data_IF_482274787179
#
_entry.id   IF_482274787179
#
_cell.length_a   1.000
_cell.length_b   1.000
_cell.length_c   1.000
_cell.angle_alpha   90.00
_cell.angle_beta   90.00
_cell.angle_gamma   90.00
#
_symmetry.space_group_name_H-M   'P 1'
#
loop_
_entity.id
_entity.type
_entity.pdbx_description
1 polymer ?
#
# COMPACT_ATOMS: atom_id res chain seq x y z
N UNK A 1 -29.10 -7.11 -25.81
CA UNK A 1 -29.71 -6.49 -24.55
C UNK A 1 -28.59 -7.04 -23.70
N UNK A 2 -28.10 -5.15 -23.30
CA UNK A 2 -27.00 -5.29 -22.55
C UNK A 2 -28.15 -5.00 -21.43
N UNK A 3 -28.27 -5.76 -20.35
CA UNK A 3 -28.64 -5.53 -18.72
C UNK A 3 -28.13 -4.74 -17.91
N UNK A 4 -28.31 -3.31 -17.68
CA UNK A 4 -27.64 -2.79 -16.75
C UNK A 4 -28.16 -2.67 -15.10
N UNK A 5 -27.83 -3.52 -15.01
CA UNK A 5 -27.73 -3.40 -13.26
C UNK A 5 -27.79 -2.56 -12.35
N UNK A 6 -28.29 -1.68 -12.38
CA UNK A 6 -28.47 -0.50 -11.25
C UNK A 6 -28.57 -0.82 -9.95
N UNK A 7 -27.25 -0.46 -9.11
CA UNK A 7 -27.00 -0.73 -7.80
C UNK A 7 -27.87 0.34 -7.13
N UNK A 8 -29.18 0.03 -6.81
CA UNK A 8 -29.34 0.87 -6.19
C UNK A 8 -28.06 1.32 -4.68
N UNK A 9 -27.75 2.91 -4.85
CA UNK A 9 -26.94 3.19 -3.63
C UNK A 9 -27.70 3.96 -2.49
N UNK A 10 -28.16 2.75 -1.74
CA UNK A 10 -28.79 3.32 -0.40
C UNK A 10 -28.22 4.38 -0.09
N UNK A 11 -28.78 5.48 0.26
CA UNK A 11 -28.04 6.93 1.00
C UNK A 11 -28.49 6.46 2.24
N UNK A 12 -27.28 6.16 3.16
CA UNK A 12 -27.49 6.44 4.55
C UNK A 12 -27.36 7.77 5.06
N UNK A 13 -27.92 7.66 6.06
CA UNK A 13 -28.07 9.43 6.50
C UNK A 13 -27.02 9.78 7.52
N UNK A 14 -26.62 10.78 7.44
CA UNK A 14 -25.18 11.15 8.69
C UNK A 14 -25.67 11.25 9.76
N UNK A 15 -26.60 10.96 10.57
CA UNK A 15 -26.82 11.05 11.82
C UNK A 15 -26.06 10.23 12.81
N UNK A 16 -25.82 8.95 12.08
CA UNK A 16 -25.42 7.74 13.28
C UNK A 16 -23.90 7.98 13.02
N UNK A 17 -22.68 8.21 12.49
CA UNK A 17 -21.90 8.29 12.29
C UNK A 17 -20.77 9.08 13.10
N UNK A 18 -20.40 8.49 13.90
CA UNK A 18 -19.37 8.93 15.49
C UNK A 18 -18.18 9.75 14.76
N UNK A 19 -17.83 9.51 13.19
CA UNK A 19 -16.66 9.80 12.76
C UNK A 19 -16.36 10.20 11.26
N UNK A 20 -17.38 11.60 11.19
CA UNK A 20 -17.18 12.16 9.90
C UNK A 20 -15.79 11.87 9.13
N UNK A 21 -14.33 11.35 8.98
CA UNK A 21 -13.62 11.18 8.73
C UNK A 21 -13.42 10.12 7.90
N UNK A 22 -14.42 9.27 8.49
CA UNK A 22 -14.65 7.60 7.45
C UNK A 22 -15.29 8.06 6.48
N UNK A 23 -16.47 8.93 6.58
CA UNK A 23 -16.87 8.87 5.17
C UNK A 23 -16.27 10.01 4.22
N UNK A 24 -15.04 10.62 4.65
CA UNK A 24 -14.25 11.29 3.49
C UNK A 24 -13.51 10.06 2.88
N UNK A 25 -12.99 9.04 3.38
CA UNK A 25 -12.43 8.25 2.99
C UNK A 25 -13.07 6.81 2.18
N UNK A 26 -14.13 6.85 2.60
CA UNK A 26 -15.12 6.03 2.03
C UNK A 26 -15.32 6.09 0.22
N UNK A 27 -15.75 7.33 0.79
CA UNK A 27 -15.64 7.95 -0.61
C UNK A 27 -14.60 8.21 -1.50
N UNK A 28 -13.18 7.75 -1.15
CA UNK A 28 -12.13 7.98 -1.44
C UNK A 28 -11.38 6.61 -2.46
N UNK A 29 -12.14 5.79 -1.30
CA UNK A 29 -12.30 4.25 -1.65
C UNK A 29 -12.78 3.41 -2.45
N UNK A 30 -14.02 4.15 -3.00
CA UNK A 30 -14.99 4.13 -3.98
C UNK A 30 -14.15 4.12 -5.20
N UNK A 31 -13.94 4.64 -5.68
CA UNK A 31 -12.80 4.99 -6.56
C UNK A 31 -11.66 3.99 -6.97
N UNK A 32 -11.33 3.19 -5.72
CA UNK A 32 -9.85 2.67 -6.35
C UNK A 32 -10.49 0.79 -6.37
N UNK A 33 -11.45 0.90 -6.35
CA UNK A 33 -11.86 -0.68 -6.62
C UNK A 33 -11.59 -1.61 -7.91
N UNK A 34 -10.92 -0.62 -9.08
CA UNK A 34 -10.77 -1.40 -10.56
C UNK A 34 -9.30 -1.06 -10.71
N UNK A 35 -8.52 -0.73 -9.92
CA UNK A 35 -6.81 -0.80 -10.19
C UNK A 35 -6.10 -1.09 -8.82
N UNK A 36 -5.84 -2.33 -8.71
CA UNK A 36 -4.36 -2.83 -8.08
C UNK A 36 -3.23 -1.79 -8.48
N UNK A 37 -3.58 -0.33 -8.21
CA UNK A 37 -2.54 0.09 -8.13
C UNK A 37 -1.47 -0.34 -7.30
N UNK A 38 -0.96 -1.17 -7.80
CA UNK A 38 0.45 -1.56 -7.79
C UNK A 38 1.21 -0.50 -7.79
N UNK A 39 1.34 0.47 -7.20
CA UNK A 39 1.97 1.80 -6.74
C UNK A 39 3.51 1.25 -7.26
N UNK A 40 4.59 1.37 -8.12
CA UNK A 40 5.57 0.83 -8.40
C UNK A 40 6.62 1.08 -6.93
N UNK A 41 6.59 -0.15 -6.10
CA UNK A 41 7.82 0.06 -4.88
C UNK A 41 8.52 0.89 -4.81
N UNK A 42 9.22 1.27 -5.34
CA UNK A 42 10.16 2.27 -5.04
C UNK A 42 10.98 1.99 -3.62
N UNK A 43 12.86 2.07 -4.51
CA UNK A 43 13.46 1.80 -2.80
C UNK A 43 13.13 3.39 -1.62
N UNK A 44 12.89 4.09 -2.70
CA UNK A 44 12.21 5.69 -1.28
C UNK A 44 10.77 5.57 -0.97
N UNK A 45 9.98 4.82 -1.09
CA UNK A 45 9.21 4.81 -0.41
C UNK A 45 8.93 3.51 0.65
N UNK A 46 10.00 2.47 0.60
CA UNK A 46 10.26 1.13 1.28
C UNK A 46 10.89 2.27 2.59
N UNK A 47 11.47 3.26 2.07
CA UNK A 47 12.34 3.91 3.64
C UNK A 47 11.37 4.97 3.93
N UNK A 48 10.75 5.36 3.14
CA UNK A 48 9.99 6.50 3.92
C UNK A 48 8.54 5.71 4.39
N UNK A 49 8.58 4.29 4.68
CA UNK A 49 7.64 3.14 5.39
C UNK A 49 8.52 2.58 6.86
N UNK A 50 10.00 2.77 6.50
CA UNK A 50 11.04 2.31 7.33
C UNK A 50 10.83 3.63 8.72
N UNK A 51 10.58 4.47 8.10
CA UNK A 51 10.86 6.06 9.20
C UNK A 51 9.55 6.26 10.28
N UNK A 52 8.54 5.41 8.85
CA UNK A 52 7.55 6.01 9.64
C UNK A 52 7.12 4.97 10.73
N UNK A 53 7.55 3.61 10.81
CA UNK A 53 7.10 2.68 11.19
C UNK A 53 8.28 2.81 12.47
N UNK A 54 8.68 2.98 12.46
CA UNK A 54 9.51 3.31 13.64
C UNK A 54 8.87 4.81 14.60
N UNK A 55 8.79 5.92 14.17
CA UNK A 55 8.06 7.07 14.33
C UNK A 55 6.93 6.57 15.26
N UNK A 56 6.06 5.99 14.73
CA UNK A 56 4.90 5.43 15.33
C UNK A 56 4.67 4.31 15.84
N UNK A 57 5.93 3.37 15.83
CA UNK A 57 5.64 2.27 16.02
C UNK A 57 4.99 1.32 16.30
N UNK A 58 4.69 0.85 14.55
CA UNK A 58 3.83 0.11 13.84
C UNK A 58 4.40 -1.24 13.51
N UNK A 59 4.09 -2.38 13.73
CA UNK A 59 4.68 -3.84 13.68
C UNK A 59 4.88 -3.63 12.14
N UNK A 60 5.42 -4.83 11.77
CA UNK A 60 5.47 -4.97 10.10
C UNK A 60 4.12 -5.49 9.55
N UNK A 61 3.47 -6.23 10.37
CA UNK A 61 1.79 -6.71 9.92
C UNK A 61 1.17 -5.28 10.08
N UNK A 62 0.98 -4.43 10.68
CA UNK A 62 0.41 -3.01 10.74
C UNK A 62 1.21 -2.09 9.78
N UNK A 63 1.89 -2.28 8.94
CA UNK A 63 2.51 -1.89 8.00
C UNK A 63 2.29 -2.31 6.66
N UNK A 64 2.10 -3.98 6.60
CA UNK A 64 1.69 -4.45 5.65
C UNK A 64 0.03 -4.30 5.48
N UNK A 65 -0.72 -3.97 6.02
CA UNK A 65 -2.27 -3.66 6.14
C UNK A 65 -2.09 -2.58 5.41
N UNK A 66 -1.26 -1.09 6.24
CA UNK A 66 -1.25 -0.34 6.24
C UNK A 66 -0.84 0.45 4.41
N UNK A 67 -0.07 -0.20 3.77
CA UNK A 67 0.12 -0.63 2.30
C UNK A 67 -0.86 -0.93 1.71
N UNK A 68 -1.29 -2.17 2.09
CA UNK A 68 -2.64 -2.85 1.37
C UNK A 68 -4.19 -1.86 1.32
N UNK A 69 -3.69 -1.05 2.27
CA UNK A 69 -4.82 -0.04 2.46
C UNK A 69 -4.88 1.07 1.81
N UNK A 70 -3.46 1.03 1.30
CA UNK A 70 -3.31 2.25 0.24
C UNK A 70 -3.02 3.73 0.87
N UNK A 71 -2.75 3.77 2.32
CA UNK A 71 -1.88 4.70 3.44
C UNK A 71 -0.63 5.31 2.72
N UNK A 72 -0.26 6.69 2.32
CA UNK A 72 0.72 7.20 2.07
C UNK A 72 1.16 7.74 3.83
N UNK A 73 2.79 6.46 3.59
CA UNK A 73 3.77 7.14 4.99
C UNK A 73 3.79 8.68 5.59
N UNK A 74 4.26 9.72 4.75
CA UNK A 74 3.94 10.98 4.92
C UNK A 74 2.96 11.55 5.93
N UNK A 75 1.43 10.71 5.68
CA UNK A 75 0.29 11.44 6.09
C UNK A 75 0.08 10.70 7.27
N UNK A 76 0.73 9.68 8.10
CA UNK A 76 0.39 8.93 9.06
C UNK A 76 0.38 9.48 10.02
N UNK A 77 0.91 10.63 10.61
CA UNK A 77 1.35 11.39 11.47
C UNK A 77 0.01 12.61 11.55
N UNK A 78 -1.10 12.91 10.56
CA UNK A 78 -2.11 13.84 10.71
C UNK A 78 -2.92 12.51 11.45
N UNK A 79 -3.35 11.30 11.03
CA UNK A 79 -3.96 10.29 11.72
C UNK A 79 -3.91 9.92 12.63
N UNK A 80 -2.44 10.38 13.70
CA UNK A 80 -2.03 9.80 14.43
C UNK A 80 -2.28 10.73 15.57
N UNK A 81 -3.05 11.33 15.92
CA UNK A 81 -3.92 12.50 16.76
C UNK A 81 -4.58 11.70 18.09
N UNK A 82 -4.17 11.11 18.30
CA UNK A 82 -5.10 10.49 19.25
C UNK A 82 -4.45 11.20 20.74
N UNK A 83 -3.58 11.56 21.04
CA UNK A 83 -3.09 12.44 22.46
C UNK A 83 -3.88 13.83 22.23
N UNK A 84 -4.11 14.31 21.14
CA UNK A 84 -4.86 15.63 21.13
C UNK A 84 -6.60 15.42 21.07
N UNK A 85 -6.89 14.15 20.80
CA UNK A 85 -8.77 14.12 20.57
C UNK A 85 -8.44 12.56 21.22
N UNK A 86 -8.77 12.68 22.66
CA UNK A 86 -9.27 11.51 23.61
C UNK A 86 -10.40 10.11 22.84
N UNK A 87 -10.95 10.92 22.31
CA UNK A 87 -11.75 9.95 21.32
C UNK A 87 -11.49 8.88 20.18
N UNK A 88 -10.43 9.55 19.79
CA UNK A 88 -9.43 8.93 18.51
C UNK A 88 -8.52 7.34 19.10
N UNK A 89 -8.72 6.64 18.57
CA UNK A 89 -7.95 5.07 18.51
C UNK A 89 -6.96 5.54 18.16
N UNK A 90 -5.74 5.13 19.17
CA UNK A 90 -4.22 5.04 18.47
C UNK A 90 -4.35 4.53 16.78
N UNK A 91 -2.89 4.96 16.11
CA UNK A 91 -2.76 4.74 15.25
C UNK A 91 -3.42 2.98 15.01
N UNK A 92 -2.02 2.16 15.07
CA UNK A 92 -2.58 0.60 15.21
C UNK A 92 -3.54 0.41 14.99
N UNK A 93 -4.46 0.52 16.02
CA UNK A 93 -6.03 -0.09 16.36
C UNK A 93 -6.88 0.61 15.12
N UNK A 94 -6.12 1.74 15.11
CA UNK A 94 -7.06 2.71 13.59
C UNK A 94 -6.93 1.77 12.46
N UNK A 95 -5.74 1.04 12.01
CA UNK A 95 -5.44 0.54 11.07
C UNK A 95 -5.98 -0.81 10.75
N UNK A 96 -5.60 -1.12 11.85
CA UNK A 96 -6.36 -2.98 12.39
C UNK A 96 -7.81 -2.79 11.93
N UNK A 97 -8.36 -1.35 12.31
CA UNK A 97 -10.29 -1.51 12.39
C UNK A 97 -10.45 -1.56 10.68
N UNK A 98 -9.90 -0.20 10.05
CA UNK A 98 -10.05 -0.13 8.54
C UNK A 98 -10.11 -1.59 8.19
N UNK A 99 -8.76 -2.07 8.75
CA UNK A 99 -8.26 -2.92 7.18
C UNK A 99 -9.67 -4.21 7.40
N UNK A 100 -10.37 -4.51 8.65
CA UNK A 100 -10.91 -5.43 9.03
C UNK A 100 -12.30 -4.95 8.27
N UNK A 101 -12.57 -3.90 8.46
CA UNK A 101 -13.68 -3.46 7.47
C UNK A 101 -13.63 -3.27 6.70
N UNK A 102 -12.90 -3.26 5.70
CA UNK A 102 -12.56 -3.34 3.96
C UNK A 102 -12.73 -4.80 3.61
N UNK A 103 -11.37 -5.09 4.43
CA UNK A 103 -11.33 -6.61 3.98
C UNK A 103 -12.30 -7.64 4.56
N UNK A 104 -12.70 -7.53 5.42
CA UNK A 104 -13.50 -8.54 6.46
C UNK A 104 -12.24 -9.96 6.97
N UNK A 105 -10.89 -9.34 6.91
CA UNK A 105 -10.12 -9.96 7.70
C UNK A 105 -9.15 -9.72 8.69
N UNK A 106 -8.73 -10.01 9.64
CA UNK A 106 -8.23 -9.40 10.56
C UNK A 106 -6.40 -9.76 10.26
N UNK A 107 -5.81 -10.28 9.65
CA UNK A 107 -4.84 -10.03 9.04
C UNK A 107 -4.23 -10.17 7.73
N UNK A 108 -3.23 -9.74 6.76
CA UNK A 108 -2.66 -9.60 5.70
C UNK A 108 -2.12 -11.54 5.56
N UNK A 109 -2.64 -11.91 3.82
CA UNK A 109 -2.13 -13.29 3.53
C UNK A 109 -0.78 -13.36 4.17
N UNK A 110 0.05 -12.12 3.37
CA UNK A 110 1.82 -12.29 3.26
C UNK A 110 1.96 -10.78 4.18
N UNK A 111 2.51 -11.51 5.17
CA UNK A 111 3.60 -10.46 6.02
C UNK A 111 5.06 -10.47 6.10
N UNK A 112 5.90 -9.48 5.04
CA UNK A 112 7.48 -9.72 5.04
C UNK A 112 7.55 -7.95 5.25
N UNK A 113 8.73 -8.35 5.94
CA UNK A 113 9.27 -7.16 6.78
C UNK A 113 10.50 -6.16 5.57
N UNK A 114 10.30 -5.15 5.89
CA UNK A 114 10.45 -4.30 4.92
C UNK A 114 11.60 -4.14 4.33
N UNK A 115 13.00 -4.94 6.00
CA UNK A 115 14.09 -4.99 4.97
C UNK A 115 14.56 -5.75 3.93
N UNK A 116 13.63 -7.17 4.06
CA UNK A 116 13.49 -8.27 3.41
C UNK A 116 12.94 -7.96 1.90
N UNK A 117 12.21 -7.05 2.02
CA UNK A 117 11.47 -6.26 0.72
C UNK A 117 12.43 -5.67 -0.04
N UNK A 118 13.60 -4.94 0.71
CA UNK A 118 14.41 -4.04 0.35
C UNK A 118 15.59 -4.67 -0.65
N UNK A 119 15.77 -5.80 0.19
CA UNK A 119 17.14 -6.93 0.00
C UNK A 119 16.80 -7.46 -1.80
N UNK A 120 15.36 -8.25 -1.51
CA UNK A 120 14.86 -8.64 -2.93
C UNK A 120 14.54 -7.78 -3.81
N UNK A 121 14.37 -6.47 -3.89
CA UNK A 121 14.24 -5.30 -5.23
C UNK A 121 15.58 -5.22 -5.91
N UNK A 122 16.85 -5.20 -4.64
CA UNK A 122 18.29 -5.08 -5.03
C UNK A 122 18.74 -5.88 -5.36
N UNK A 123 18.50 -7.12 -5.31
CA UNK A 123 19.02 -8.44 -5.90
C UNK A 123 18.39 -8.37 -7.24
N UNK A 124 16.92 -8.45 -7.38
CA UNK A 124 16.09 -7.76 -8.79
C UNK A 124 16.78 -7.55 -9.68
N UNK A 125 17.42 -5.94 -9.16
CA UNK A 125 17.86 -5.07 -9.71
C UNK A 125 19.59 -5.47 -10.31
N UNK A 126 20.02 -6.31 -9.57
CA UNK A 126 21.41 -6.81 -9.99
C UNK A 126 21.34 -7.88 -11.15
N UNK A 127 20.31 -8.73 -10.68
CA UNK A 127 20.43 -9.85 -11.42
C UNK A 127 19.40 -9.17 -12.91
N UNK A 128 18.88 -8.50 -13.32
CA UNK A 128 18.47 -7.18 -14.60
C UNK A 128 19.58 -7.23 -15.12
N UNK A 129 20.34 -6.50 -14.24
CA UNK A 129 21.50 -5.53 -14.89
C UNK A 129 22.85 -6.40 -15.82
N UNK A 130 23.07 -7.50 -14.62
CA UNK A 130 23.88 -8.86 -15.37
C UNK A 130 23.46 -9.24 -16.65
N UNK A 131 22.65 -9.46 -16.82
CA UNK A 131 21.29 -9.85 -18.04
C UNK A 131 21.60 -9.06 -19.25
N UNK A 132 21.21 -7.97 -18.50
CA UNK A 132 21.27 -7.08 -19.76
C UNK A 132 23.01 -6.99 -20.39
N UNK A 133 23.90 -6.80 -19.26
CA UNK A 133 25.18 -6.70 -19.69
C UNK A 133 25.37 -7.94 -20.65
N UNK A 134 25.36 -9.57 -20.35
CA UNK A 134 25.63 -10.31 -21.11
C UNK A 134 24.45 -10.56 -22.63
N UNK A 135 23.48 -9.61 -22.52
CA UNK A 135 22.92 -9.36 -23.54
C UNK A 135 23.44 -8.68 -24.52
N UNK A 136 24.01 -7.49 -24.04
CA UNK A 136 24.55 -6.53 -24.72
C UNK A 136 26.45 -7.00 -25.60
N UNK A 137 26.76 -8.23 -24.81
CA UNK A 137 27.71 -8.85 -25.08
C UNK A 137 27.73 -9.49 -26.31
N UNK A 138 27.01 -10.84 -26.08
CA UNK A 138 26.27 -11.57 -26.93
C UNK A 138 25.65 -11.46 -28.20
N UNK A 139 25.19 -9.71 -28.08
CA UNK A 139 24.56 -8.67 -29.75
C UNK A 139 25.97 -8.45 -30.31
N UNK A 140 27.35 -8.02 -29.05
CA UNK A 140 28.60 -7.56 -29.85
C UNK A 140 29.02 -8.77 -30.61
N UNK A 141 29.16 -9.64 -30.17
CA UNK A 141 29.19 -11.08 -30.76
C UNK A 141 29.22 -11.51 -31.82
N UNK A 142 28.14 -11.24 -32.12
CA UNK A 142 27.05 -11.35 -33.29
C UNK A 142 26.87 -10.48 -34.51
N UNK A 143 27.09 -9.36 -34.00
CA UNK A 143 27.97 -8.48 -35.26
C UNK A 143 29.00 -8.35 -35.61
N UNK A 144 30.05 -8.98 -35.02
CA UNK A 144 31.94 -9.50 -35.32
C UNK A 144 31.75 -10.38 -36.86
N UNK A 145 30.65 -11.27 -36.39
CA UNK A 145 30.83 -12.89 -36.76
C UNK A 145 29.98 -12.54 -38.54
N UNK A 146 29.25 -11.30 -38.79
CA UNK A 146 28.58 -11.11 -40.12
C UNK A 146 29.26 -10.34 -41.28
N UNK A 147 30.80 -10.10 -40.95
CA UNK A 147 31.45 -9.95 -42.22
C UNK A 147 32.37 -10.75 -42.50
#
# INVERSE_FOLDING_TARGET
>A
MISVCLFHFQKIPPENFRYPYLYYMAGFLSLQKNERCSMAVTKAILEKWMVAQKRHRLSDKQVQMARELGLNPDKLGKIDNHRQESWKAPLPQFIESIYFKLFKREEPETVKPLKQIMAEMEAKKKLQKEKKEERRKQRALSSDSAE
#
